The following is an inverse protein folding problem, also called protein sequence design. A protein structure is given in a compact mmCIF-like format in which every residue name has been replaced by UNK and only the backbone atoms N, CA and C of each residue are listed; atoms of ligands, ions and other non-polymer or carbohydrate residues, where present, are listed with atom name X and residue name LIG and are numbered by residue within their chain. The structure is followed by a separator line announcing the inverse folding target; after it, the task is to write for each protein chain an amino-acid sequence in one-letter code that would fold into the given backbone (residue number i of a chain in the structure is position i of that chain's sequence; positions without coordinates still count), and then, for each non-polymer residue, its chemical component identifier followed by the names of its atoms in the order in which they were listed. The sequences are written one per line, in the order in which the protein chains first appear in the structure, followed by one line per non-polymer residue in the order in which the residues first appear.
data_IF_491045808655
#
_entry.id   IF_491045808655
#
_cell.length_a   1.000
_cell.length_b   1.000
_cell.length_c   1.000
_cell.angle_alpha   90.00
_cell.angle_beta   90.00
_cell.angle_gamma   90.00
#
_symmetry.space_group_name_H-M   'P 1'
#
loop_
_entity.id
_entity.type
_entity.pdbx_description
1 polymer ?
#
# COMPACT_ATOMS: atom_id res chain seq x y z
N UNK A 1 3.86 -18.79 31.16
CA UNK A 1 4.32 -19.37 29.81
C UNK A 1 3.50 -18.53 28.63
N UNK A 2 4.48 -18.61 27.58
CA UNK A 2 3.38 -18.21 26.14
C UNK A 2 3.11 -19.35 25.89
N UNK A 3 1.38 -19.87 25.21
CA UNK A 3 0.58 -20.69 25.02
C UNK A 3 0.85 -21.06 23.42
N UNK A 4 0.96 -22.28 22.84
CA UNK A 4 1.30 -22.77 21.51
C UNK A 4 0.74 -23.56 20.79
N UNK A 5 0.47 -23.32 19.70
CA UNK A 5 -0.07 -24.28 18.51
C UNK A 5 0.52 -24.38 17.50
N UNK A 6 1.23 -25.66 17.06
CA UNK A 6 2.14 -26.23 16.35
C UNK A 6 2.66 -27.43 15.90
N UNK A 7 3.26 -27.30 14.76
CA UNK A 7 3.42 -28.46 13.81
C UNK A 7 4.62 -29.59 14.57
N UNK A 8 4.47 -31.03 14.38
CA UNK A 8 5.29 -31.62 14.64
C UNK A 8 6.83 -31.79 14.63
N UNK A 9 7.02 -31.09 13.11
CA UNK A 9 8.79 -30.24 13.52
C UNK A 9 8.92 -29.15 13.99
N UNK A 10 7.54 -28.37 14.71
CA UNK A 10 8.40 -27.23 15.03
C UNK A 10 8.15 -25.87 14.37
N UNK A 11 8.19 -26.32 12.86
CA UNK A 11 8.62 -24.97 11.96
C UNK A 11 7.51 -24.15 11.68
N UNK A 12 6.37 -24.46 12.11
CA UNK A 12 4.68 -23.67 11.71
C UNK A 12 4.24 -23.55 13.08
N UNK A 13 3.47 -22.66 13.24
CA UNK A 13 3.09 -22.05 14.79
C UNK A 13 2.39 -20.83 15.18
N UNK A 14 1.25 -21.06 15.71
CA UNK A 14 0.72 -20.10 16.51
C UNK A 14 1.01 -19.72 18.22
N UNK A 15 1.73 -18.76 18.37
CA UNK A 15 1.63 -17.68 19.31
C UNK A 15 1.17 -17.17 20.43
N UNK A 16 0.18 -17.36 22.02
CA UNK A 16 -0.47 -16.22 21.95
C UNK A 16 0.90 -16.15 23.74
N UNK A 17 1.29 -14.71 23.60
CA UNK A 17 2.38 -14.39 24.78
C UNK A 17 1.63 -13.74 25.89
N UNK A 18 1.62 -13.67 26.94
CA UNK A 18 0.45 -12.97 27.70
C UNK A 18 1.48 -11.76 28.26
N UNK A 19 2.90 -11.91 28.42
CA UNK A 19 3.86 -10.89 29.11
C UNK A 19 4.15 -9.75 27.97
N UNK A 20 3.32 -10.40 26.71
CA UNK A 20 3.87 -9.01 25.71
C UNK A 20 2.58 -8.66 24.97
N UNK A 21 1.54 -9.62 25.45
CA UNK A 21 0.05 -9.61 24.77
C UNK A 21 -0.03 -9.19 23.22
N UNK A 22 0.89 -9.81 22.39
CA UNK A 22 1.28 -10.34 21.47
C UNK A 22 0.93 -11.89 20.64
N UNK A 23 0.23 -11.80 19.54
CA UNK A 23 0.26 -13.13 18.43
C UNK A 23 1.43 -13.21 17.71
N UNK A 24 1.89 -14.51 17.96
CA UNK A 24 2.67 -14.80 16.14
C UNK A 24 2.38 -15.71 15.68
N UNK A 25 2.27 -15.74 14.46
CA UNK A 25 2.37 -16.50 12.85
C UNK A 25 3.63 -16.38 12.88
N UNK A 26 4.06 -17.97 12.93
CA UNK A 26 5.13 -18.28 12.29
C UNK A 26 4.77 -19.65 10.98
N UNK A 27 4.86 -18.78 9.65
CA UNK A 27 4.42 -20.44 8.83
C UNK A 27 5.46 -20.31 7.17
N UNK A 28 6.25 -21.03 7.49
CA UNK A 28 7.68 -20.44 6.35
C UNK A 28 6.97 -20.88 4.92
N UNK A 29 6.20 -21.55 4.83
CA UNK A 29 5.26 -21.93 3.73
C UNK A 29 3.78 -20.71 3.06
N UNK A 30 4.04 -20.05 4.06
CA UNK A 30 3.21 -19.01 3.81
C UNK A 30 1.90 -19.00 4.40
N UNK A 31 0.97 -17.78 4.59
CA UNK A 31 -0.32 -17.75 5.30
C UNK A 31 -1.35 -17.32 4.54
N UNK A 32 -2.35 -18.17 4.50
CA UNK A 32 -3.80 -17.92 3.33
C UNK A 32 -4.84 -17.49 4.12
N UNK A 33 -5.76 -16.18 3.91
CA UNK A 33 -6.57 -15.34 5.24
C UNK A 33 -7.59 -15.82 4.06
N UNK A 34 -8.27 -16.53 3.79
CA UNK A 34 -10.03 -16.60 3.68
C UNK A 34 -10.67 -16.17 4.29
N UNK A 35 -10.88 -15.13 3.64
CA UNK A 35 -12.21 -14.22 4.71
C UNK A 35 -12.86 -13.10 4.04
N UNK A 36 -14.13 -12.65 3.95
CA UNK A 36 -14.86 -11.70 3.41
C UNK A 36 -14.05 -10.28 3.90
N UNK A 37 -13.92 -10.48 5.25
CA UNK A 37 -12.95 -8.84 5.29
C UNK A 37 -11.73 -8.85 5.85
N UNK A 38 -11.34 -8.72 6.02
CA UNK A 38 -9.85 -8.54 7.28
C UNK A 38 -9.84 -6.86 7.50
N UNK A 39 -10.24 -6.44 8.84
CA UNK A 39 -9.62 -5.03 9.24
C UNK A 39 -8.58 -5.39 10.18
N UNK A 40 -8.07 -4.01 10.33
CA UNK A 40 -6.80 -3.69 10.60
C UNK A 40 -7.34 -2.38 11.03
N UNK A 41 -7.53 -1.95 12.87
CA UNK A 41 -7.23 -0.95 13.38
C UNK A 41 -6.46 0.50 13.18
N UNK A 42 -5.59 -0.21 13.00
CA UNK A 42 -4.33 0.22 13.28
C UNK A 42 -3.38 0.22 12.10
N UNK A 43 -1.94 0.50 11.95
CA UNK A 43 -1.00 -0.02 11.29
C UNK A 43 -0.43 -1.17 10.48
N UNK A 44 -0.30 -1.27 9.29
CA UNK A 44 0.38 -2.69 8.80
C UNK A 44 1.40 -2.38 8.23
N UNK A 45 2.52 -3.25 8.89
CA UNK A 45 4.11 -2.84 8.21
C UNK A 45 4.05 -4.02 7.07
N UNK A 46 4.25 -3.91 6.08
CA UNK A 46 4.87 -4.83 4.86
C UNK A 46 6.60 -4.47 4.78
N UNK A 47 7.33 -5.83 4.47
CA UNK A 47 8.50 -6.01 3.84
C UNK A 47 8.76 -6.45 3.14
N UNK A 48 7.75 -7.24 2.41
CA UNK A 48 7.81 -7.62 0.91
C UNK A 48 6.65 -6.62 -0.24
N UNK A 49 6.57 -7.22 -1.16
CA UNK A 49 5.73 -6.73 -2.08
C UNK A 49 4.45 -6.65 -1.36
N UNK A 50 3.47 -5.31 -1.79
CA UNK A 50 2.11 -5.88 -1.57
C UNK A 50 1.48 -5.31 -3.12
N UNK A 51 0.49 -6.41 -3.31
CA UNK A 51 -0.37 -6.15 -4.61
C UNK A 51 -1.94 -6.09 -4.43
N UNK A 52 -2.65 -5.27 -4.74
CA UNK A 52 -3.80 -5.18 -4.94
C UNK A 52 -4.38 -5.48 -5.85
N UNK A 53 -5.08 -6.62 -5.88
CA UNK A 53 -5.95 -7.41 -7.25
C UNK A 53 -7.39 -6.73 -7.94
N UNK A 54 -7.80 -6.23 -6.54
CA UNK A 54 -9.14 -5.57 -6.14
C UNK A 54 -9.42 -3.79 -6.23
N UNK A 55 -7.73 -3.73 -6.42
CA UNK A 55 -7.44 -2.46 -6.64
C UNK A 55 -7.21 -1.52 -5.27
N UNK A 56 -6.85 -0.24 -4.70
CA UNK A 56 -6.91 0.37 -3.59
C UNK A 56 -7.91 1.38 -3.32
N UNK A 57 -8.73 2.00 -2.23
CA UNK A 57 -9.45 2.71 -1.71
C UNK A 57 -8.97 3.34 -0.41
N UNK A 58 -9.06 4.54 -0.32
CA UNK A 58 -7.88 5.43 0.97
C UNK A 58 -9.01 6.23 1.23
N UNK A 59 -9.62 6.49 2.40
CA UNK A 59 -10.35 7.23 3.07
C UNK A 59 -10.24 7.60 4.30
N UNK A 60 -10.41 8.91 4.56
CA UNK A 60 -9.88 9.66 6.07
C UNK A 60 -10.87 10.91 5.98
N UNK A 61 -11.15 11.03 7.68
CA UNK A 61 -11.99 12.28 7.83
C UNK A 61 -10.82 13.63 7.88
N UNK A 62 -10.01 13.55 8.05
CA UNK A 62 -9.25 14.70 7.80
C UNK A 62 -7.39 14.06 7.19
N UNK A 63 -6.73 15.51 7.05
CA UNK A 63 -5.17 14.94 6.45
C UNK A 63 -5.13 14.00 4.83
N UNK A 64 -4.36 13.24 5.05
CA UNK A 64 -3.80 12.25 3.59
C UNK A 64 -4.36 11.29 4.15
N UNK A 65 -5.01 10.46 2.74
CA UNK A 65 -5.76 9.16 3.02
C UNK A 65 -4.61 8.38 2.58
N UNK A 66 -3.80 8.88 1.94
CA UNK A 66 -2.20 7.52 1.11
C UNK A 66 -1.23 8.84 1.17
N UNK A 67 -0.47 8.12 2.08
CA UNK A 67 1.46 9.35 1.76
C UNK A 67 2.58 8.23 1.07
N UNK A 68 2.95 8.19 0.29
CA UNK A 68 4.24 7.86 -0.56
C UNK A 68 5.54 8.07 -0.35
N UNK A 69 6.94 7.93 0.40
CA UNK A 69 7.53 8.91 0.27
C UNK A 69 8.58 7.57 -0.74
N UNK A 70 9.25 8.29 -2.05
CA UNK A 70 10.37 8.08 -2.89
C UNK A 70 9.45 8.09 -3.81
N UNK A 71 9.81 7.16 -5.16
CA UNK A 71 10.02 6.94 -6.08
C UNK A 71 8.97 6.47 -6.77
N UNK A 72 7.45 6.57 -7.30
CA UNK A 72 6.63 6.10 -7.74
C UNK A 72 6.29 5.43 -9.13
N UNK A 73 7.05 4.35 -9.75
CA UNK A 73 6.87 3.73 -11.07
C UNK A 73 5.30 3.89 -11.46
N UNK A 74 4.69 4.32 -12.75
CA UNK A 74 3.24 4.32 -13.13
C UNK A 74 3.39 3.40 -14.40
N UNK A 75 2.34 2.41 -14.72
CA UNK A 75 2.17 1.93 -15.42
C UNK A 75 0.92 1.88 -16.13
N UNK A 76 0.48 2.70 -17.47
CA UNK A 76 -0.71 2.79 -17.64
C UNK A 76 -1.04 4.21 -17.15
N UNK A 77 -2.48 4.73 -17.06
CA UNK A 77 -2.85 6.29 -16.72
C UNK A 77 -2.88 6.69 -15.21
N UNK A 78 -2.45 7.99 -15.45
CA UNK A 78 -2.80 7.80 -14.04
C UNK A 78 -4.36 9.40 -13.75
N UNK A 79 -4.87 9.14 -13.05
CA UNK A 79 -5.73 10.62 -13.23
C UNK A 79 -5.87 11.27 -11.58
N UNK A 80 -6.03 12.45 -11.97
CA UNK A 80 -6.42 13.36 -10.37
C UNK A 80 -7.39 14.30 -10.77
N UNK A 81 -8.43 14.30 -10.02
CA UNK A 81 -9.91 14.98 -9.83
C UNK A 81 -10.73 14.56 -11.62
N UNK A 82 -10.35 13.50 -11.93
CA UNK A 82 -10.81 12.82 -13.22
C UNK A 82 -10.01 13.42 -14.36
N UNK A 83 -8.74 14.24 -14.29
CA UNK A 83 -8.18 14.91 -15.63
C UNK A 83 -7.12 13.99 -15.55
N UNK A 84 -6.49 13.08 -16.37
CA UNK A 84 -5.34 12.82 -16.85
C UNK A 84 -4.32 13.57 -16.59
N UNK A 85 -3.19 12.14 -16.25
CA UNK A 85 -1.62 12.83 -15.83
C UNK A 85 -0.81 12.22 -16.97
N UNK A 86 -0.87 12.28 -18.04
CA UNK A 86 0.05 11.85 -19.30
C UNK A 86 0.67 13.29 -19.95
N UNK A 87 1.36 12.76 -21.10
CA UNK A 87 1.64 14.06 -22.00
C UNK A 87 1.15 14.36 -23.20
N UNK A 88 -0.58 14.06 -22.43
CA UNK A 88 -1.66 15.12 -23.22
C UNK A 88 -1.74 16.47 -22.30
N UNK A 89 -1.67 15.73 -21.27
CA UNK A 89 -2.20 17.06 -19.77
C UNK A 89 -1.87 18.11 -20.54
N UNK A 90 -2.76 19.77 -20.34
CA UNK A 90 -2.24 20.83 -20.59
C UNK A 90 -2.80 21.52 -19.62
N UNK A 91 -1.99 23.33 -19.45
CA UNK A 91 -2.85 23.92 -18.36
C UNK A 91 -3.11 25.56 -19.65
N UNK A 92 -4.34 25.74 -19.30
CA UNK A 92 -4.57 26.72 -20.03
C UNK A 92 -4.66 28.16 -19.13
N UNK A 93 -5.20 29.27 -19.93
CA UNK A 93 -5.05 30.70 -18.90
C UNK A 93 -3.30 31.32 -18.78
N UNK A 94 -3.00 30.44 -19.19
CA UNK A 94 -1.52 31.43 -19.17
C UNK A 94 -1.11 32.22 -20.56
N UNK A 95 -0.02 33.19 -19.97
CA UNK A 95 -0.05 34.32 -21.21
C UNK A 95 1.68 33.70 -21.20
N UNK A 96 1.68 33.40 -22.46
CA UNK A 96 2.87 33.77 -23.61
C UNK A 96 3.73 34.42 -23.92
N UNK A 97 4.90 34.66 -23.02
CA UNK A 97 6.03 35.52 -23.27
C UNK A 97 6.14 35.63 -25.20
N UNK A 98 7.42 36.43 -25.32
CA UNK A 98 7.96 36.14 -26.96
C UNK A 98 8.80 35.33 -27.01
N UNK A 99 9.21 34.78 -25.85
CA UNK A 99 10.66 34.00 -25.79
C UNK A 99 10.42 32.40 -25.68
N UNK A 100 11.03 31.50 -26.49
CA UNK A 100 10.64 30.00 -26.72
C UNK A 100 10.60 29.12 -25.39
N UNK A 101 9.36 28.60 -25.21
CA UNK A 101 9.62 27.78 -23.65
C UNK A 101 9.28 26.50 -24.14
N UNK A 102 9.39 25.80 -25.32
CA UNK A 102 9.53 24.24 -25.95
C UNK A 102 10.15 24.02 -25.04
N UNK A 103 9.87 22.13 -24.86
CA UNK A 103 11.40 21.66 -24.05
C UNK A 103 12.63 20.89 -23.97
N UNK A 104 13.43 21.06 -23.61
CA UNK A 104 14.64 20.59 -24.21
C UNK A 104 14.61 18.71 -24.78
N UNK A 105 14.90 19.19 -25.93
CA UNK A 105 15.37 17.79 -26.47
C UNK A 105 16.35 16.98 -25.64
#
# INVERSE_FOLDING_TARGET
GAAQLRSDDGSTFFELNPSTQKIKIVAPGGLDIVTPLADFSAKVTIHGLLSWLGGMVGSVVSGVASKITGAVEFIGSVKANGKLIDNTHTHGGVQRGGSNTDEVN
#
